data_IF_417362139602
#
_entry.id   IF_417362139602
#
_cell.length_a   1.000
_cell.length_b   1.000
_cell.length_c   1.000
_cell.angle_alpha   90.00
_cell.angle_beta   90.00
_cell.angle_gamma   90.00
#
_symmetry.space_group_name_H-M   'P 1'
#
loop_
_entity.id
_entity.type
_entity.pdbx_description
1 polymer ?
#
# COMPACT_ATOMS: atom_id res chain seq x y z
N UNK A 1 -6.33 -27.10 5.83
CA UNK A 1 -6.17 -25.80 5.57
C UNK A 1 -4.48 -26.05 5.04
N UNK A 2 -5.06 -26.00 3.72
CA UNK A 2 -3.30 -26.01 2.70
C UNK A 2 -3.00 -24.57 2.67
N UNK A 3 -1.62 -24.32 3.07
CA UNK A 3 -0.72 -23.43 3.79
C UNK A 3 -0.25 -23.43 2.04
N UNK A 4 -0.16 -23.80 1.19
CA UNK A 4 0.52 -23.97 -0.22
C UNK A 4 0.50 -22.78 -0.54
N UNK A 5 0.14 -21.53 -0.35
CA UNK A 5 0.00 -20.21 -1.00
C UNK A 5 0.65 -19.11 -0.26
N UNK A 6 1.44 -19.58 0.91
CA UNK A 6 2.24 -18.88 1.48
C UNK A 6 3.49 -19.16 1.47
N UNK A 7 4.08 -18.05 0.47
CA UNK A 7 5.81 -18.21 0.09
C UNK A 7 6.46 -17.51 1.11
N UNK A 8 7.53 -17.80 1.54
CA UNK A 8 8.78 -17.19 1.67
C UNK A 8 9.57 -16.36 0.93
N UNK A 9 9.92 -15.24 1.19
CA UNK A 9 10.68 -14.10 -0.09
C UNK A 9 12.69 -14.93 0.24
N UNK A 10 12.56 -15.56 -1.01
CA UNK A 10 13.96 -16.23 -0.87
C UNK A 10 15.16 -14.80 -0.79
N UNK A 11 16.09 -15.35 0.06
CA UNK A 11 17.22 -14.05 0.48
C UNK A 11 17.92 -13.36 -0.17
N UNK A 12 18.28 -13.79 -1.38
CA UNK A 12 18.60 -12.86 -2.79
C UNK A 12 17.63 -11.91 -3.37
N UNK A 13 16.56 -11.96 -2.81
CA UNK A 13 15.01 -11.31 -3.60
C UNK A 13 14.80 -10.14 -2.54
N UNK A 14 15.23 -10.44 -1.19
CA UNK A 14 15.08 -9.51 -0.20
C UNK A 14 16.41 -8.38 0.01
N UNK A 15 17.35 -8.88 -0.71
CA UNK A 15 18.70 -8.35 -0.54
C UNK A 15 18.53 -7.04 -2.09
N UNK A 16 17.87 -7.81 -3.26
CA UNK A 16 17.85 -7.01 -4.57
C UNK A 16 16.48 -6.18 -3.89
N UNK A 17 15.64 -5.99 -3.40
CA UNK A 17 14.56 -5.57 -3.21
C UNK A 17 15.09 -4.36 -2.43
N UNK A 18 15.97 -4.63 -1.27
CA UNK A 18 16.58 -3.58 -0.14
C UNK A 18 17.28 -2.28 -1.19
N UNK A 19 18.14 -3.46 -2.11
CA UNK A 19 19.02 -2.22 -3.33
C UNK A 19 18.28 -1.53 -3.96
N UNK A 20 17.09 -2.26 -4.34
CA UNK A 20 16.14 -1.21 -5.43
C UNK A 20 15.49 -0.21 -5.06
N UNK A 21 14.78 -0.62 -3.34
CA UNK A 21 14.64 0.62 -2.73
C UNK A 21 15.07 1.81 -2.18
N UNK A 22 16.49 1.60 -1.77
CA UNK A 22 17.40 2.20 -1.37
C UNK A 22 17.40 3.13 -2.57
N UNK A 23 17.88 2.75 -3.57
CA UNK A 23 18.25 3.67 -5.22
C UNK A 23 17.37 4.80 -4.84
N UNK A 24 15.79 4.15 -5.01
CA UNK A 24 14.26 4.61 -5.41
C UNK A 24 14.31 5.46 -4.20
N UNK A 25 14.80 5.33 -2.79
CA UNK A 25 14.54 6.46 -2.15
C UNK A 25 15.66 7.88 -2.17
N UNK A 26 16.88 7.52 -2.60
CA UNK A 26 18.14 7.97 -2.96
C UNK A 26 17.28 9.31 -3.99
N UNK A 27 16.77 9.23 -5.08
CA UNK A 27 16.37 9.83 -6.05
C UNK A 27 14.92 10.49 -5.53
N UNK A 28 14.17 10.03 -4.32
CA UNK A 28 12.87 10.35 -4.49
C UNK A 28 13.57 11.83 -2.82
N UNK A 29 14.35 11.56 -2.29
CA UNK A 29 14.84 12.53 -1.79
C UNK A 29 15.32 13.80 -2.61
N UNK A 30 16.01 13.33 -3.15
CA UNK A 30 16.52 13.92 -4.54
C UNK A 30 15.51 15.38 -4.90
N UNK A 31 14.80 14.78 -5.27
CA UNK A 31 13.56 15.70 -5.90
C UNK A 31 12.92 16.29 -4.63
N UNK A 32 13.42 16.19 -3.61
CA UNK A 32 12.52 16.64 -2.11
C UNK A 32 11.36 16.24 -1.79
N UNK A 33 11.54 14.81 -2.28
CA UNK A 33 10.40 14.30 -1.28
C UNK A 33 10.46 13.48 0.58
N UNK A 34 9.72 13.85 0.86
CA UNK A 34 9.72 13.33 1.65
C UNK A 34 9.08 11.51 2.68
N UNK A 35 9.65 11.29 2.97
CA UNK A 35 9.27 9.53 3.68
C UNK A 35 7.78 9.74 4.30
N UNK A 36 7.06 8.84 4.19
CA UNK A 36 6.12 8.57 5.15
C UNK A 36 5.67 6.90 5.31
N UNK A 37 4.94 6.52 6.74
CA UNK A 37 4.63 5.48 6.60
C UNK A 37 3.70 5.34 7.20
N UNK A 38 2.67 5.55 5.81
CA UNK A 38 0.45 5.40 6.08
C UNK A 38 0.27 3.59 6.94
N UNK A 39 -0.80 3.54 7.46
CA UNK A 39 -0.97 2.64 8.25
C UNK A 39 -1.67 1.08 7.25
N UNK A 40 -1.16 0.21 7.29
CA UNK A 40 -1.25 -1.42 6.97
C UNK A 40 -2.88 -1.27 6.57
N UNK A 41 -3.66 -0.77 7.91
CA UNK A 41 -5.50 -0.68 7.77
C UNK A 41 -5.95 0.00 7.74
N UNK A 42 -7.00 -0.10 6.24
CA UNK A 42 -7.94 0.93 6.08
C UNK A 42 -9.00 0.47 5.92
N UNK A 43 -10.14 1.26 6.37
CA UNK A 43 -11.68 1.43 6.26
C UNK A 43 -11.85 0.78 4.91
N UNK A 44 -13.23 0.27 4.80
CA UNK A 44 -13.43 -0.81 3.72
C UNK A 44 -14.36 0.44 2.73
N UNK A 45 -14.85 1.70 3.84
CA UNK A 45 -15.59 2.86 3.17
C UNK A 45 -14.16 3.81 2.12
N UNK A 46 -13.31 3.89 2.91
CA UNK A 46 -12.46 5.08 2.51
C UNK A 46 -12.04 3.84 0.99
N UNK A 47 -11.84 2.80 0.98
CA UNK A 47 -11.60 1.99 -0.63
C UNK A 47 -12.26 1.86 -1.25
N UNK A 48 -13.88 1.76 -0.99
CA UNK A 48 -14.88 1.95 -1.99
C UNK A 48 -15.56 3.03 -2.30
N UNK A 49 -14.42 4.31 -1.93
CA UNK A 49 -14.98 5.81 -1.49
C UNK A 49 -13.89 6.06 -3.16
N UNK A 50 -13.32 5.21 -3.72
CA UNK A 50 -11.94 5.19 -4.82
C UNK A 50 -12.74 4.66 -6.05
N UNK A 51 -13.46 3.77 -6.12
CA UNK A 51 -14.37 3.10 -7.28
C UNK A 51 -13.30 2.49 -8.01
N UNK A 52 -12.08 2.62 -7.67
CA UNK A 52 -11.26 1.77 -8.84
C UNK A 52 -11.02 0.37 -8.27
N UNK A 53 -11.17 0.23 -7.30
CA UNK A 53 -10.62 -1.20 -6.34
C UNK A 53 -12.15 -2.17 -6.36
N UNK A 54 -12.03 -3.41 -6.85
CA UNK A 54 -12.92 -4.21 -6.54
C UNK A 54 -12.62 -5.18 -5.08
N UNK A 55 -14.04 -5.08 -4.70
CA UNK A 55 -14.31 -5.03 -3.37
C UNK A 55 -13.83 -6.18 -3.05
N UNK A 56 -14.04 -7.13 -3.82
CA UNK A 56 -13.68 -9.01 -4.10
C UNK A 56 -12.47 -9.14 -3.73
N UNK A 57 -11.58 -8.60 -4.27
CA UNK A 57 -10.29 -8.31 -4.33
C UNK A 57 -9.54 -8.07 -2.79
N UNK A 58 -9.97 -7.36 -2.20
CA UNK A 58 -9.79 -6.72 -0.83
C UNK A 58 -9.35 -7.91 0.46
N UNK A 59 -8.42 -8.09 1.03
CA UNK A 59 -8.52 -8.67 2.32
C UNK A 59 -9.05 -8.24 3.71
N UNK A 60 -9.90 -8.80 3.87
CA UNK A 60 -10.96 -8.49 4.90
C UNK A 60 -10.19 -8.57 6.68
N UNK A 61 -10.46 -7.89 7.61
CA UNK A 61 -9.94 -8.07 8.86
C UNK A 61 -10.95 -8.89 9.41
N UNK A 62 -10.97 -10.31 9.75
CA UNK A 62 -11.85 -11.29 11.00
C UNK A 62 -12.63 -10.49 11.74
N UNK A 63 -11.77 -9.68 12.68
CA UNK A 63 -12.47 -9.29 13.97
C UNK A 63 -12.69 -7.82 14.06
N UNK A 64 -13.01 -7.23 12.79
CA UNK A 64 -13.94 -6.27 12.35
C UNK A 64 -14.40 -6.11 10.95
N UNK A 65 -15.29 -6.62 10.63
CA UNK A 65 -15.92 -6.04 8.94
C UNK A 65 -15.58 -5.00 8.54
N UNK A 66 -15.32 -3.73 9.20
CA UNK A 66 -15.36 -2.36 8.63
C UNK A 66 -13.71 -2.04 8.06
N UNK A 67 -12.72 -3.29 8.44
CA UNK A 67 -11.68 -3.14 8.19
C UNK A 67 -11.24 -3.83 7.26
N UNK A 68 -9.97 -3.12 6.06
CA UNK A 68 -8.98 -4.61 5.45
C UNK A 68 -7.55 -4.26 5.62
N UNK A 69 -6.91 -5.19 4.93
CA UNK A 69 -5.52 -4.44 4.57
C UNK A 69 -5.56 -3.87 3.75
N UNK A 70 -4.49 -2.85 3.47
CA UNK A 70 -4.51 -2.05 2.43
C UNK A 70 -4.19 -2.23 0.49
N UNK A 71 -4.65 -2.29 -0.10
CA UNK A 71 -4.48 -2.93 -0.94
C UNK A 71 -3.48 -2.33 -2.22
N UNK A 72 -3.28 -1.03 -2.41
CA UNK A 72 -2.58 -0.27 -2.74
C UNK A 72 -2.43 1.20 -1.78
N UNK A 73 -1.26 1.66 -1.83
CA UNK A 73 -0.45 3.07 -0.81
C UNK A 73 -1.21 4.45 -0.73
N UNK A 74 -1.78 5.16 -2.82
CA UNK A 74 -1.94 6.37 -3.00
C UNK A 74 -3.54 6.81 -1.81
N UNK A 75 -3.77 6.04 -1.37
CA UNK A 75 -5.58 6.03 -0.99
C UNK A 75 -4.86 6.51 0.49
N UNK A 76 -4.03 6.03 1.00
CA UNK A 76 -3.64 6.02 2.61
C UNK A 76 -2.38 7.30 2.81
N UNK A 77 -1.87 7.22 1.52
CA UNK A 77 -1.06 8.61 1.30
C UNK A 77 -2.34 9.53 1.42
N UNK A 78 -2.92 9.41 0.64
CA UNK A 78 -3.76 10.93 0.13
C UNK A 78 -4.93 11.10 1.77
N UNK A 79 -5.32 10.01 2.33
CA UNK A 79 -6.02 10.06 3.84
C UNK A 79 -4.99 10.70 4.71
N UNK A 80 -3.45 10.61 4.31
CA UNK A 80 -2.63 11.10 5.69
C UNK A 80 -2.48 12.35 4.94
N UNK A 81 -2.42 13.21 3.94
CA UNK A 81 -1.88 14.24 3.53
C UNK A 81 -3.54 15.05 4.26
N UNK A 82 -4.92 14.83 4.13
CA UNK A 82 -6.08 15.19 4.55
C UNK A 82 -6.30 15.33 6.05
N UNK A 83 -5.36 14.48 7.19
CA UNK A 83 -5.50 14.30 8.33
C UNK A 83 -4.10 15.49 8.46
N UNK A 84 -3.11 14.04 9.01
CA UNK A 84 -2.04 14.49 9.67
C UNK A 84 -1.42 16.05 9.26
N UNK A 85 -1.18 15.78 8.05
CA UNK A 85 -0.95 17.03 7.17
C UNK A 85 -1.58 17.97 6.49
N UNK A 86 -2.28 18.33 6.89
CA UNK A 86 -3.61 18.94 6.25
C UNK A 86 -3.06 20.38 6.56
N UNK A 87 -2.18 20.69 7.52
CA UNK A 87 -1.80 22.52 7.60
C UNK A 87 -0.36 22.23 7.06
N UNK A 88 0.32 21.54 6.59
CA UNK A 88 1.03 21.53 6.11
C UNK A 88 1.21 22.22 4.91
N UNK A 89 2.32 22.72 4.13
CA UNK A 89 1.91 24.10 3.22
C UNK A 89 1.95 23.21 2.02
N UNK A 90 1.30 23.44 0.81
CA UNK A 90 1.07 22.88 -0.39
C UNK A 90 2.47 23.74 -1.71
N UNK A 91 2.74 22.85 -2.10
CA UNK A 91 2.42 21.37 -2.57
C UNK A 91 3.22 20.78 -1.42
N UNK A 92 2.68 19.01 -1.19
CA UNK A 92 3.48 18.38 -0.46
C UNK A 92 3.67 16.89 -1.37
N UNK A 93 5.22 17.06 -0.78
CA UNK A 93 6.01 15.66 -1.80
C UNK A 93 5.83 14.60 -1.06
N UNK A 94 5.43 13.47 -1.15
CA UNK A 94 5.29 12.04 -0.42
C UNK A 94 5.96 11.01 -0.85
N UNK A 95 6.67 10.10 0.02
CA UNK A 95 7.36 8.67 -0.62
C UNK A 95 7.02 7.75 0.27
N UNK A 96 6.72 6.69 -0.13
CA UNK A 96 6.56 5.65 0.74
C UNK A 96 6.89 4.09 -0.11
N UNK A 97 7.39 3.41 0.50
CA UNK A 97 7.60 1.92 0.25
C UNK A 97 6.74 1.09 1.18
N UNK A 98 6.13 -0.04 0.93
CA UNK A 98 5.55 -1.07 1.62
C UNK A 98 4.89 -1.80 0.72
N UNK A 99 4.47 -2.89 1.66
CA UNK A 99 3.75 -3.94 1.58
C UNK A 99 2.15 -3.71 1.48
N UNK A 100 1.37 -3.94 -0.11
CA UNK A 100 0.35 -4.20 0.06
C UNK A 100 -0.60 -6.17 -0.51
N UNK A 101 -1.80 -5.60 -0.28
CA UNK A 101 -2.39 -6.82 0.06
C UNK A 101 -3.30 -7.23 -0.64
N UNK A 102 -3.50 -8.18 -1.67
CA UNK A 102 -4.81 -8.48 -2.16
C UNK A 102 -5.44 -10.09 -2.37
N UNK A 103 -6.62 -10.31 -2.92
CA UNK A 103 -6.66 -11.94 -2.94
C UNK A 103 -7.09 -11.64 -4.60
N UNK A 104 -7.54 -13.19 -4.85
CA UNK A 104 -7.94 -13.54 -5.82
C UNK A 104 -8.34 -14.98 -6.05
N UNK A 105 -9.71 -14.90 -6.42
CA UNK A 105 -10.80 -16.17 -6.17
C UNK A 105 -9.63 -17.21 -7.50
N UNK A 106 -9.47 -18.74 -6.93
CA UNK A 106 -8.86 -19.69 -8.23
C UNK A 106 -10.05 -20.45 -8.15
N UNK A 107 -10.94 -20.68 -7.49
CA UNK A 107 -12.03 -21.39 -7.81
C UNK A 107 -13.06 -21.30 -6.88
N UNK A 108 -14.04 -21.55 -7.02
CA UNK A 108 -15.26 -21.19 -5.84
C UNK A 108 -15.26 -21.68 -4.92
N UNK A 109 -14.55 -22.21 -3.83
CA UNK A 109 -13.84 -22.05 -2.88
C UNK A 109 -12.55 -21.64 -2.29
N UNK A 110 -11.90 -21.46 -2.86
CA UNK A 110 -10.61 -20.88 -2.88
C UNK A 110 -10.12 -19.43 -3.38
N UNK A 111 -9.27 -18.56 -2.47
CA UNK A 111 -8.53 -17.68 -2.56
C UNK A 111 -7.10 -17.67 -2.57
N UNK A 112 -6.23 -17.06 -3.43
CA UNK A 112 -5.05 -16.64 -2.97
C UNK A 112 -4.40 -15.73 -2.39
N UNK A 113 -4.06 -15.26 -1.51
CA UNK A 113 -3.39 -13.88 -1.22
C UNK A 113 -2.21 -13.52 -1.73
N UNK A 114 -2.18 -12.54 -2.23
CA UNK A 114 -0.91 -11.53 -2.44
C UNK A 114 -0.09 -10.63 -1.68
N UNK A 115 1.08 -10.88 -1.31
CA UNK A 115 1.68 -9.98 -0.98
C UNK A 115 2.57 -9.28 -1.89
N UNK A 116 2.30 -8.23 -2.19
CA UNK A 116 3.27 -7.06 -2.99
C UNK A 116 4.33 -5.86 -2.37
N UNK A 117 5.28 -5.69 -2.75
CA UNK A 117 6.48 -4.69 -2.50
C UNK A 117 5.58 -3.14 -3.47
N UNK A 118 5.36 -2.35 -3.07
CA UNK A 118 5.14 -1.18 -3.57
C UNK A 118 6.19 -0.03 -3.18
N UNK A 119 6.01 0.64 -4.08
CA UNK A 119 7.29 1.81 -4.22
C UNK A 119 6.79 2.64 -4.72
N UNK A 120 6.29 4.19 -4.08
CA UNK A 120 5.62 5.48 -5.22
C UNK A 120 5.74 6.73 -4.75
N UNK A 121 5.55 7.37 -5.75
CA UNK A 121 5.58 9.33 -4.61
C UNK A 121 4.39 9.46 -5.35
N UNK A 122 4.10 10.41 -4.52
CA UNK A 122 2.53 11.35 -4.44
C UNK A 122 3.21 13.24 -4.56
N UNK A 123 2.70 13.74 -5.55
CA UNK A 123 2.39 15.39 -5.20
C UNK A 123 1.28 15.86 -4.88
N UNK A 124 0.58 16.42 -3.87
CA UNK A 124 -0.11 16.61 -3.19
C UNK A 124 -0.55 18.31 -3.58
N UNK A 125 -2.07 18.55 -3.92
CA UNK A 125 -1.75 19.91 -3.70
C UNK A 125 -1.40 21.07 -4.97
N UNK A 126 -0.91 20.37 -5.77
CA UNK A 126 -0.05 21.12 -7.25
C UNK A 126 -1.60 21.53 -7.98
N UNK A 127 -1.69 23.29 -8.23
CA UNK A 127 -2.63 23.16 -9.24
C UNK A 127 -2.12 23.37 -10.67
#
# INVERSE_FOLDING_TARGET
IKMTDIKEIKLVDVKNNSNIINNLNSIYKLWGYEEVSPSFINTLETIKGRGIIDENQVVGIVSNNSLCLRPEMTTSIVKLSSTRLINKKRPIRLFTNGMVFDKKQTNENSFKLHEKLQSGIELIGYD
#
